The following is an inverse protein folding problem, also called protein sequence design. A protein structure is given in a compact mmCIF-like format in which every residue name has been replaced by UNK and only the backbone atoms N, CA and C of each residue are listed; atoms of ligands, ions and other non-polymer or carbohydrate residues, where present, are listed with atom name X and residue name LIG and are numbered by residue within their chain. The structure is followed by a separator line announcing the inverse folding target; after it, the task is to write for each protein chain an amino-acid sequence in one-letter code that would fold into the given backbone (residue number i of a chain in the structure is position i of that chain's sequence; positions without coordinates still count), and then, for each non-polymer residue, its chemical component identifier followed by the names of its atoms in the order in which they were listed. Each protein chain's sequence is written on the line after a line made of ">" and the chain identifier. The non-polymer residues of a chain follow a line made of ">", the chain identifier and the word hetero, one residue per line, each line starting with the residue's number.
data_IF_046378656490
#
_entry.id   IF_046378656490
#
_cell.length_a   1.000
_cell.length_b   1.000
_cell.length_c   1.000
_cell.angle_alpha   90.00
_cell.angle_beta   90.00
_cell.angle_gamma   90.00
#
_symmetry.space_group_name_H-M   'P 1'
#
loop_
_entity.id
_entity.type
_entity.pdbx_description
1 polymer ?
#
# COMPACT_ATOMS: atom_id res chain seq x y z
N UNK A 1 -26.60 33.92 1.70
CA UNK A 1 -25.01 34.45 1.20
C UNK A 1 -23.92 33.93 1.52
N UNK A 2 -23.87 33.39 2.73
CA UNK A 2 -22.51 32.64 3.80
C UNK A 2 -22.18 31.64 3.03
N UNK A 3 -23.10 30.11 2.17
CA UNK A 3 -22.56 29.28 1.58
C UNK A 3 -21.59 29.03 0.71
N UNK A 4 -21.40 30.01 0.37
CA UNK A 4 -20.16 30.61 -0.87
C UNK A 4 -18.97 30.59 -0.75
N UNK A 5 -19.17 31.45 0.60
CA UNK A 5 -17.74 31.60 1.45
C UNK A 5 -17.06 30.73 1.91
N UNK A 6 -17.64 30.34 2.68
CA UNK A 6 -17.47 28.46 2.95
C UNK A 6 -16.60 27.26 1.96
N UNK A 7 -17.55 27.46 1.28
CA UNK A 7 -17.28 26.75 0.03
C UNK A 7 -15.52 26.90 -0.80
N UNK A 8 -15.62 28.43 -0.72
CA UNK A 8 -14.21 28.80 -1.30
C UNK A 8 -12.98 28.55 -0.56
N UNK A 9 -13.93 28.63 1.01
CA UNK A 9 -12.26 28.37 2.11
C UNK A 9 -11.65 27.15 2.20
N UNK A 10 -12.99 26.30 2.29
CA UNK A 10 -13.14 24.49 2.04
C UNK A 10 -11.82 24.38 0.79
N UNK A 11 -12.30 25.33 -0.34
CA UNK A 11 -11.27 24.62 -1.45
C UNK A 11 -10.10 25.12 -1.67
N UNK A 12 -9.81 26.24 -1.13
CA UNK A 12 -8.99 27.00 -1.23
C UNK A 12 -7.68 26.41 0.12
N UNK A 13 -8.16 25.77 1.40
CA UNK A 13 -7.31 24.69 2.31
C UNK A 13 -6.87 23.48 0.93
N UNK A 14 -7.88 22.88 1.00
CA UNK A 14 -7.52 21.48 -0.09
C UNK A 14 -7.08 21.75 -0.82
N UNK A 15 -6.71 23.21 -1.75
CA UNK A 15 -5.88 23.09 -2.80
C UNK A 15 -4.76 23.46 -1.68
N UNK A 16 -4.40 24.71 -0.71
CA UNK A 16 -3.02 24.42 -0.19
C UNK A 16 -2.58 23.27 0.44
N UNK A 17 -3.08 22.13 0.89
CA UNK A 17 -2.83 20.59 1.50
C UNK A 17 -2.30 20.19 0.07
N UNK A 18 -2.49 20.06 -0.80
CA UNK A 18 -2.23 19.45 -2.31
C UNK A 18 -1.04 20.24 -2.81
N UNK A 19 -0.85 21.19 -2.33
CA UNK A 19 0.48 22.09 -2.68
C UNK A 19 1.66 21.67 -2.03
N UNK A 20 1.57 21.58 -0.89
CA UNK A 20 2.40 21.19 0.51
C UNK A 20 2.99 19.65 -0.18
N UNK A 21 1.95 18.85 -0.32
CA UNK A 21 1.88 17.53 -0.57
C UNK A 21 2.74 17.07 -1.55
N UNK A 22 2.47 18.18 -2.36
CA UNK A 22 3.35 17.99 -4.10
C UNK A 22 4.52 18.59 -4.20
N UNK A 23 4.82 19.55 -3.20
CA UNK A 23 6.46 20.49 -2.93
C UNK A 23 7.10 18.88 -2.33
N UNK A 24 6.36 18.69 -1.09
CA UNK A 24 7.52 17.32 -0.40
C UNK A 24 7.47 16.11 -1.25
N UNK A 25 6.46 16.00 -2.29
CA UNK A 25 6.66 14.59 -2.96
C UNK A 25 8.13 15.06 -3.87
N UNK A 26 7.63 16.03 -4.84
CA UNK A 26 8.95 16.32 -5.78
C UNK A 26 10.03 16.83 -4.75
N UNK A 27 10.64 16.89 -3.77
CA UNK A 27 11.82 16.61 -2.98
C UNK A 27 12.28 15.52 -2.82
N UNK A 28 11.15 14.49 -2.61
CA UNK A 28 11.91 12.88 -2.54
C UNK A 28 11.82 12.07 -3.47
N UNK A 29 11.62 12.31 -4.47
CA UNK A 29 11.06 11.61 -5.71
C UNK A 29 11.66 12.17 -6.98
N UNK A 30 12.91 11.10 -7.85
CA UNK A 30 12.78 11.33 -9.51
C UNK A 30 11.60 10.79 -9.91
N UNK A 31 10.98 12.21 -10.58
CA UNK A 31 9.72 12.05 -11.76
C UNK A 31 10.21 11.86 -13.33
N UNK A 32 11.49 11.77 -13.41
CA UNK A 32 12.49 11.60 -14.48
C UNK A 32 13.41 10.30 -14.92
N UNK A 33 13.32 9.58 -13.75
CA UNK A 33 14.02 8.33 -14.05
C UNK A 33 13.62 7.54 -14.98
N UNK A 34 14.92 6.76 -15.89
CA UNK A 34 14.75 5.71 -16.85
C UNK A 34 14.48 4.62 -16.14
N UNK A 35 13.06 3.84 -16.55
CA UNK A 35 13.38 2.38 -16.02
C UNK A 35 14.21 1.41 -16.18
N UNK A 36 15.31 1.19 -16.71
CA UNK A 36 16.33 1.02 -17.77
C UNK A 36 17.61 1.02 -17.32
N UNK A 37 17.48 1.90 -16.13
CA UNK A 37 18.96 2.85 -15.43
C UNK A 37 18.59 2.50 -14.21
N UNK A 38 17.28 2.77 -13.61
CA UNK A 38 16.64 2.99 -12.07
C UNK A 38 17.92 1.64 -11.32
N UNK A 39 17.65 2.34 -10.01
CA UNK A 39 18.72 0.46 -8.91
C UNK A 39 17.16 -0.20 -9.08
N UNK A 40 17.36 -1.57 -9.04
CA UNK A 40 16.77 -2.36 -8.24
C UNK A 40 17.75 -2.90 -7.28
N UNK A 41 18.65 -2.63 -6.49
CA UNK A 41 19.36 -2.52 -5.26
C UNK A 41 18.75 -3.10 -4.31
N UNK A 42 18.81 -4.41 -3.40
CA UNK A 42 18.47 -4.27 -1.85
C UNK A 42 18.97 -3.19 -0.88
N UNK A 43 18.17 -2.35 0.07
CA UNK A 43 18.20 -1.48 0.35
C UNK A 43 18.91 -1.96 1.99
N UNK A 44 19.19 -3.48 2.50
CA UNK A 44 19.95 -4.21 3.31
C UNK A 44 18.90 -3.70 5.12
N UNK A 45 17.37 -3.41 4.54
CA UNK A 45 16.95 -3.27 5.72
C UNK A 45 15.99 -4.70 6.03
N UNK A 46 16.05 -5.88 5.07
CA UNK A 46 15.68 -7.10 5.35
C UNK A 46 15.83 -7.64 6.22
N UNK A 47 15.89 -8.30 6.98
CA UNK A 47 16.46 -9.80 7.93
C UNK A 47 16.76 -10.60 7.22
N UNK A 48 18.41 -11.02 6.94
CA UNK A 48 18.92 -11.88 6.43
C UNK A 48 18.41 -13.01 6.96
N UNK A 49 18.22 -13.75 6.27
CA UNK A 49 17.57 -15.31 6.13
C UNK A 49 18.30 -16.07 7.03
N UNK A 50 19.68 -16.24 7.00
CA UNK A 50 20.90 -17.20 7.77
C UNK A 50 21.01 -17.04 9.29
N UNK A 51 20.93 -15.62 9.48
CA UNK A 51 20.54 -15.02 11.00
C UNK A 51 19.70 -15.48 11.21
N UNK A 52 18.33 -14.96 10.84
CA UNK A 52 16.90 -14.78 11.22
C UNK A 52 16.21 -16.25 11.15
N UNK A 53 16.43 -17.19 11.63
CA UNK A 53 15.73 -18.48 10.83
C UNK A 53 14.28 -18.58 11.32
N UNK A 54 13.53 -17.87 12.26
CA UNK A 54 12.43 -17.83 12.26
C UNK A 54 11.50 -17.51 11.14
N UNK A 55 9.76 -17.96 10.91
CA UNK A 55 9.23 -17.20 9.99
C UNK A 55 8.63 -16.15 10.44
N UNK A 56 9.24 -14.95 8.67
CA UNK A 56 8.70 -13.52 8.57
C UNK A 56 7.78 -13.73 7.60
N UNK A 57 6.75 -12.94 8.05
CA UNK A 57 6.00 -11.83 7.11
C UNK A 57 6.03 -10.24 6.71
N UNK A 58 6.66 -9.84 6.29
CA UNK A 58 6.49 -8.02 5.76
C UNK A 58 6.12 -7.93 4.97
N UNK A 59 5.53 -6.65 4.42
CA UNK A 59 4.74 -5.48 3.78
C UNK A 59 5.02 -4.76 3.49
N UNK A 60 5.80 -4.37 2.13
CA UNK A 60 6.59 -3.05 2.06
C UNK A 60 5.73 -2.25 1.18
N UNK A 61 6.37 -0.72 0.94
CA UNK A 61 5.74 0.29 0.09
C UNK A 61 7.25 0.68 -0.54
N UNK A 62 6.97 1.24 -1.74
CA UNK A 62 7.72 2.27 -2.03
C UNK A 62 7.02 3.44 -3.16
N UNK A 63 7.65 4.17 -3.54
CA UNK A 63 6.49 5.11 -4.69
C UNK A 63 7.05 4.60 -5.84
N UNK A 64 6.12 5.09 -6.59
CA UNK A 64 5.32 4.35 -7.59
C UNK A 64 6.43 4.92 -8.96
N UNK A 65 6.84 4.38 -9.76
CA UNK A 65 7.59 4.52 -10.82
C UNK A 65 7.14 5.76 -11.46
N UNK A 66 8.35 6.92 -11.61
CA UNK A 66 7.80 8.05 -12.59
C UNK A 66 7.05 8.92 -12.24
N UNK A 67 6.13 9.90 -12.73
CA UNK A 67 5.53 10.36 -12.45
C UNK A 67 4.18 10.07 -11.49
N UNK A 68 4.17 9.29 -11.11
CA UNK A 68 3.39 8.30 -10.51
C UNK A 68 3.32 8.42 -8.75
N UNK A 69 4.75 8.36 -8.91
CA UNK A 69 5.03 8.23 -7.28
C UNK A 69 5.06 9.52 -6.42
N UNK A 70 4.71 11.01 -7.61
CA UNK A 70 4.32 11.64 -6.54
C UNK A 70 2.95 12.04 -6.03
N UNK A 71 2.08 10.85 -6.64
CA UNK A 71 0.63 10.54 -6.10
C UNK A 71 1.01 9.33 -5.26
N UNK A 72 1.18 8.13 -5.87
CA UNK A 72 0.98 7.02 -4.78
C UNK A 72 2.39 6.28 -4.69
N UNK A 73 2.25 4.75 -3.80
CA UNK A 73 3.15 4.04 -3.48
C UNK A 73 2.42 2.64 -4.45
N UNK A 74 3.56 1.58 -4.87
CA UNK A 74 3.67 0.51 -4.74
C UNK A 74 3.74 -0.11 -3.65
N UNK A 75 3.12 -1.31 -3.63
CA UNK A 75 2.80 -1.91 -2.14
C UNK A 75 3.25 -3.85 -2.51
N UNK A 76 4.00 -4.30 -1.91
CA UNK A 76 4.41 -6.01 -1.87
C UNK A 76 4.21 -6.57 -0.32
N UNK A 77 4.45 -7.93 -0.73
CA UNK A 77 3.99 -9.07 0.49
C UNK A 77 5.13 -9.44 0.50
N UNK A 78 6.57 -9.68 1.31
CA UNK A 78 7.65 -10.81 1.81
C UNK A 78 7.40 -11.79 2.66
N UNK A 79 7.19 -13.09 2.24
CA UNK A 79 6.96 -14.17 3.42
C UNK A 79 8.45 -15.14 3.05
N UNK A 80 9.23 -15.49 4.66
CA UNK A 80 9.97 -16.31 4.71
C UNK A 80 9.48 -17.75 5.76
N UNK A 81 9.21 -18.62 5.41
CA UNK A 81 9.48 -19.94 6.50
C UNK A 81 10.47 -19.83 7.16
N UNK A 82 10.25 -20.87 8.20
CA UNK A 82 10.87 -20.95 9.08
C UNK A 82 12.25 -21.59 8.93
N UNK A 83 13.32 -21.79 8.80
CA UNK A 83 14.43 -22.26 8.04
C UNK A 83 14.77 -22.26 6.64
N UNK A 84 13.58 -21.50 6.01
CA UNK A 84 13.99 -21.19 4.82
C UNK A 84 15.40 -20.21 4.22
N UNK A 85 16.32 -20.24 3.31
CA UNK A 85 17.69 -19.70 2.68
C UNK A 85 17.01 -18.03 1.83
N UNK A 86 15.13 -17.89 1.95
CA UNK A 86 15.09 -17.12 1.28
C UNK A 86 14.00 -16.41 0.86
N UNK A 87 13.44 -15.32 0.99
CA UNK A 87 11.91 -14.86 0.87
C UNK A 87 11.55 -15.44 -0.30
N UNK A 88 9.86 -15.26 -0.51
CA UNK A 88 8.98 -15.21 -1.35
C UNK A 88 8.08 -14.20 -1.53
N UNK A 89 8.18 -13.32 -2.57
CA UNK A 89 7.71 -11.97 -2.89
C UNK A 89 6.02 -12.46 -3.63
N UNK A 90 5.12 -11.50 -3.20
CA UNK A 90 3.74 -11.16 -3.60
C UNK A 90 3.43 -9.85 -4.06
N UNK A 91 3.41 -10.16 -5.52
CA UNK A 91 3.41 -8.49 -5.66
C UNK A 91 2.06 -8.17 -7.40
N UNK A 92 1.53 -7.63 -7.30
CA UNK A 92 0.68 -7.14 -9.00
C UNK A 92 2.04 -6.19 -9.74
N UNK A 93 2.03 -7.03 -10.86
CA UNK A 93 2.91 -6.44 -12.00
C UNK A 93 1.85 -5.41 -13.24
N UNK A 94 1.51 -5.02 -13.07
CA UNK A 94 0.48 -4.00 -14.02
C UNK A 94 1.12 -3.98 -15.33
N UNK A 95 2.46 -4.16 -15.79
CA UNK A 95 2.78 -4.21 -17.37
C UNK A 95 2.72 -5.76 -17.93
N UNK A 96 2.25 -6.76 -16.82
CA UNK A 96 2.00 -8.11 -17.18
C UNK A 96 1.09 -8.19 -17.59
N UNK A 97 -0.01 -7.94 -17.01
CA UNK A 97 -1.46 -7.42 -17.52
C UNK A 97 -1.54 -6.74 -18.69
N UNK A 98 -0.79 -5.71 -18.90
CA UNK A 98 -0.60 -5.24 -20.14
C UNK A 98 -0.47 -5.48 -21.29
N UNK A 99 0.49 -6.64 -21.28
CA UNK A 99 0.60 -7.90 -22.25
C UNK A 99 0.28 -9.27 -22.29
N UNK A 100 -1.09 -9.21 -21.52
CA UNK A 100 -2.13 -10.07 -21.81
C UNK A 100 -1.67 -11.38 -20.92
N UNK A 101 -0.81 -11.20 -19.76
CA UNK A 101 -0.37 -12.30 -19.00
C UNK A 101 -0.52 -11.98 -17.56
N UNK A 102 -0.70 -12.79 -16.42
CA UNK A 102 -0.72 -12.72 -15.26
C UNK A 102 -0.25 -11.37 -14.18
N UNK A 103 -1.12 -10.86 -14.20
CA UNK A 103 -0.73 -9.92 -12.96
C UNK A 103 0.16 -9.92 -11.75
N UNK A 104 -0.01 -10.86 -11.13
CA UNK A 104 0.18 -11.70 -10.10
C UNK A 104 1.72 -12.31 -10.13
N UNK A 105 2.75 -11.86 -9.32
CA UNK A 105 4.14 -11.81 -9.58
C UNK A 105 4.54 -12.58 -8.20
N UNK A 106 4.61 -14.58 -8.29
CA UNK A 106 4.80 -14.32 -6.97
C UNK A 106 6.71 -15.25 -7.18
N UNK A 107 7.64 -14.80 -6.53
CA UNK A 107 8.94 -15.11 -6.97
C UNK A 107 9.83 -14.92 -5.93
N UNK A 108 11.00 -15.76 -5.81
CA UNK A 108 11.98 -15.41 -4.88
C UNK A 108 12.92 -14.35 -5.43
N UNK A 109 13.17 -13.44 -4.20
CA UNK A 109 13.99 -12.36 -4.26
C UNK A 109 14.32 -11.59 -2.92
N UNK A 110 15.31 -10.62 -2.89
CA UNK A 110 15.27 -10.21 -1.53
C UNK A 110 13.80 -8.90 -1.64
N UNK A 111 13.63 -8.99 -0.49
CA UNK A 111 12.09 -8.48 -0.41
C UNK A 111 12.28 -6.75 -0.18
N UNK A 112 13.39 -6.09 -0.17
CA UNK A 112 13.71 -4.68 0.04
C UNK A 112 14.54 -3.67 -1.35
N UNK A 113 14.12 -4.72 -2.31
CA UNK A 113 14.48 -4.26 -3.65
C UNK A 113 14.10 -2.62 -3.96
N UNK A 114 14.87 -2.11 -4.12
CA UNK A 114 14.44 -0.52 -4.54
C UNK A 114 13.22 -0.76 -5.99
N UNK A 115 12.13 -0.34 -6.01
CA UNK A 115 11.19 -0.08 -6.88
C UNK A 115 11.33 0.91 -7.55
N UNK A 116 12.52 0.73 -9.12
CA UNK A 116 12.88 1.60 -9.76
C UNK A 116 13.60 2.82 -8.95
N UNK A 117 14.58 3.00 -7.85
CA UNK A 117 14.99 3.59 -7.60
C UNK A 117 14.59 4.32 -6.56
N UNK A 118 13.11 4.27 -6.30
CA UNK A 118 12.80 4.70 -5.10
C UNK A 118 12.67 3.91 -3.66
N UNK A 119 13.41 3.94 -2.35
CA UNK A 119 14.10 3.18 -1.48
C UNK A 119 12.45 2.64 -0.98
N UNK A 120 12.14 1.24 -0.46
CA UNK A 120 11.07 0.50 0.40
C UNK A 120 11.16 0.65 1.53
N UNK A 121 9.78 0.89 1.93
CA UNK A 121 9.62 0.99 3.52
C UNK A 121 8.92 0.31 4.18
N UNK A 122 9.89 -0.51 5.41
CA UNK A 122 8.42 -1.51 5.91
C UNK A 122 7.51 -1.14 6.46
N UNK A 123 5.88 -1.46 6.00
CA UNK A 123 4.81 -1.49 6.55
C UNK A 123 4.39 -1.80 7.70
N UNK A 124 4.38 -3.42 7.79
CA UNK A 124 4.68 -4.33 8.62
C UNK A 124 5.53 -5.32 8.86
N UNK A 125 5.80 -5.94 10.04
CA UNK A 125 6.76 -7.13 10.03
C UNK A 125 6.09 -7.94 11.29
N UNK A 126 5.86 -8.81 11.06
CA UNK A 126 5.74 -10.00 11.92
C UNK A 126 6.54 -11.45 11.75
N UNK A 127 7.05 -11.59 13.02
CA UNK A 127 8.02 -12.84 12.99
C UNK A 127 8.02 -13.83 14.42
N UNK A 128 7.74 -14.89 13.53
CA UNK A 128 8.18 -16.05 15.19
C UNK A 128 7.27 -16.94 14.60
N UNK A 129 6.63 -17.24 16.48
CA UNK A 129 6.26 -18.00 16.17
C UNK A 129 4.32 -17.80 15.80
N UNK A 130 3.52 -18.98 15.28
CA UNK A 130 2.32 -18.72 14.45
C UNK A 130 2.21 -18.32 13.23
N UNK A 131 3.78 -18.00 12.86
CA UNK A 131 3.58 -16.43 11.72
C UNK A 131 3.82 -18.21 10.07
N UNK A 132 4.08 -19.57 10.32
CA UNK A 132 4.14 -20.17 9.34
C UNK A 132 2.84 -20.53 9.13
N UNK A 133 1.86 -20.71 9.65
CA UNK A 133 0.44 -20.77 9.70
C UNK A 133 -0.04 -19.31 8.79
N UNK A 134 0.30 -18.27 9.12
CA UNK A 134 0.03 -16.86 8.34
C UNK A 134 0.88 -17.20 6.94
N UNK A 135 1.89 -17.50 6.79
CA UNK A 135 2.08 -17.68 5.18
C UNK A 135 1.64 -18.33 4.53
N UNK A 136 1.26 -19.57 5.02
CA UNK A 136 0.11 -20.81 4.15
C UNK A 136 -0.99 -19.79 3.98
N UNK A 137 -1.89 -19.05 4.83
CA UNK A 137 -3.34 -18.33 4.80
C UNK A 137 -2.62 -16.94 3.76
N UNK A 138 -1.55 -17.07 4.03
CA UNK A 138 -0.93 -15.67 2.58
C UNK A 138 -0.91 -16.06 1.11
N UNK A 139 -0.57 -16.98 0.95
CA UNK A 139 -0.16 -17.58 -0.10
C UNK A 139 -1.67 -17.77 -0.82
N UNK A 140 -2.73 -18.79 0.29
CA UNK A 140 -4.18 -18.75 -0.20
C UNK A 140 -4.69 -17.63 -0.99
N UNK A 141 -4.66 -16.81 0.17
CA UNK A 141 -5.24 -15.38 -0.07
C UNK A 141 -4.93 -14.58 -1.24
N UNK A 142 -3.38 -14.32 -1.38
CA UNK A 142 -2.81 -14.03 -2.82
C UNK A 142 -3.59 -15.07 -4.11
N UNK A 143 -3.41 -16.16 -3.98
CA UNK A 143 -3.57 -17.19 -4.89
C UNK A 143 -5.17 -16.75 -5.22
N UNK A 144 -6.14 -16.80 -4.20
CA UNK A 144 -7.52 -16.37 -4.50
C UNK A 144 -8.18 -14.66 -5.03
N UNK A 145 -6.56 -14.01 -5.10
CA UNK A 145 -7.31 -12.38 -5.45
C UNK A 145 -7.67 -12.35 -6.78
N UNK A 146 -8.96 -11.95 -7.29
CA UNK A 146 -9.88 -11.75 -8.10
C UNK A 146 -9.16 -11.35 -9.33
N UNK A 147 -8.66 -10.37 -9.50
CA UNK A 147 -8.36 -9.66 -10.10
C UNK A 147 -6.70 -9.71 -10.90
N UNK A 148 -5.83 -11.44 -10.98
CA UNK A 148 -5.04 -11.86 -11.31
C UNK A 148 -4.15 -11.33 -12.62
N UNK A 149 -5.53 -10.74 -14.01
CA UNK A 149 -5.44 -11.15 -15.32
C UNK A 149 -5.72 -9.38 -15.77
N UNK A 150 -6.07 -8.21 -14.06
CA UNK A 150 -6.66 -6.96 -14.86
C UNK A 150 -5.45 -5.97 -13.99
N UNK A 151 -5.27 -4.66 -14.73
CA UNK A 151 -4.31 -3.89 -13.79
C UNK A 151 -5.11 -2.61 -14.21
N UNK A 152 -5.84 -1.63 -12.95
CA UNK A 152 -6.31 -0.20 -13.35
C UNK A 152 -5.38 0.20 -12.68
N UNK A 153 -4.65 1.54 -12.72
CA UNK A 153 -3.70 2.23 -12.05
C UNK A 153 -4.61 3.19 -11.03
N UNK A 154 -6.04 3.31 -11.26
CA UNK A 154 -6.55 4.38 -10.84
C UNK A 154 -8.55 4.21 -11.19
N UNK A 155 -9.46 4.31 -10.37
CA UNK A 155 -8.90 3.93 -9.34
C UNK A 155 -8.34 2.75 -8.58
N UNK A 156 -8.25 1.26 -9.34
CA UNK A 156 -8.30 0.28 -9.12
C UNK A 156 -8.51 -0.92 -9.38
N UNK A 157 -8.44 -2.03 -10.37
CA UNK A 157 -7.94 -3.26 -8.94
C UNK A 157 -5.72 -2.97 -9.33
N UNK A 158 -5.42 -2.36 -8.44
CA UNK A 158 -3.84 -2.54 -8.57
C UNK A 158 -3.00 -3.12 -7.39
N UNK A 159 -1.37 -3.02 -7.33
CA UNK A 159 -0.71 -3.45 -6.18
C UNK A 159 -1.70 -3.37 -5.06
N UNK A 160 -2.07 -1.81 -4.48
CA UNK A 160 -2.79 -1.65 -2.98
C UNK A 160 -3.81 -2.31 -2.82
N UNK A 161 -4.31 -2.22 -4.33
CA UNK A 161 -5.96 -3.19 -4.06
C UNK A 161 -5.72 -4.96 -3.20
N UNK A 162 -4.44 -5.32 -4.17
CA UNK A 162 -4.24 -6.55 -3.60
C UNK A 162 -3.39 -6.91 -2.35
N UNK A 163 -2.68 -5.57 -1.84
CA UNK A 163 -2.12 -5.96 -0.57
C UNK A 163 -3.12 -5.87 0.06
N UNK A 164 -3.96 -4.82 0.40
CA UNK A 164 -5.42 -4.43 0.81
C UNK A 164 -6.33 -5.87 1.03
N UNK A 165 -6.52 -6.53 -0.10
CA UNK A 165 -7.48 -7.74 -0.49
C UNK A 165 -6.46 -8.77 0.55
N UNK A 166 -5.17 -9.57 0.43
CA UNK A 166 -4.56 -9.77 1.46
C UNK A 166 -4.29 -9.69 2.73
N UNK A 167 -4.21 -8.70 3.08
CA UNK A 167 -4.04 -8.17 4.41
C UNK A 167 -5.38 -7.86 5.39
N UNK A 168 -6.52 -7.89 4.56
CA UNK A 168 -8.42 -8.65 4.85
C UNK A 168 -8.19 -10.03 5.35
N UNK A 169 -7.70 -10.97 5.27
CA UNK A 169 -7.36 -12.30 4.95
C UNK A 169 -6.16 -12.64 5.93
N UNK A 170 -5.56 -11.67 6.88
CA UNK A 170 -4.93 -11.99 7.76
C UNK A 170 -4.48 -10.72 8.52
N UNK A 171 -5.81 -10.75 9.65
CA UNK A 171 -5.55 -9.52 10.08
C UNK A 171 -4.63 -8.77 11.44
N UNK A 172 -3.95 -10.44 11.93
CA UNK A 172 -2.91 -10.58 12.58
C UNK A 172 -1.66 -9.98 12.28
N UNK A 173 -1.94 -9.27 10.81
CA UNK A 173 -0.36 -8.23 10.36
C UNK A 173 -0.97 -6.90 10.83
N UNK A 174 -2.09 -6.63 11.26
CA UNK A 174 -2.50 -4.84 12.11
C UNK A 174 -1.95 -4.12 10.92
N UNK A 175 -1.92 -4.09 9.66
CA UNK A 175 -1.35 -3.62 8.36
C UNK A 175 -2.61 -2.04 8.59
N UNK A 176 -1.94 -0.90 8.67
CA UNK A 176 -2.09 0.13 8.23
C UNK A 176 -1.67 0.91 6.90
N UNK A 177 -2.03 0.93 5.64
CA UNK A 177 -1.91 1.14 4.24
C UNK A 177 -1.66 3.09 4.10
N UNK A 178 -0.71 3.26 3.38
CA UNK A 178 -0.83 4.99 3.66
C UNK A 178 -1.88 5.47 3.10
N UNK A 179 -1.64 6.83 3.30
CA UNK A 179 -3.07 7.59 2.12
C UNK A 179 -2.40 7.57 0.79
N UNK A 180 -1.36 7.51 1.11
CA UNK A 180 -0.68 7.19 -1.06
C UNK A 180 -0.56 6.33 -1.55
N UNK A 181 -1.16 4.86 -0.62
CA UNK A 181 -1.36 3.55 -1.38
C UNK A 181 -2.74 3.42 -1.95
N UNK A 182 -3.02 4.58 -3.12
CA UNK A 182 -4.09 4.60 -3.98
C UNK A 182 -4.81 3.31 -4.47
N UNK A 183 -6.11 2.72 -4.33
CA UNK A 183 -6.37 1.04 -4.88
C UNK A 183 -6.86 0.77 -3.80
N UNK A 184 -6.32 0.98 -2.47
CA UNK A 184 -6.40 0.45 -1.20
C UNK A 184 -7.73 0.27 -0.58
N UNK A 185 -8.46 1.29 -1.41
CA UNK A 185 -9.96 1.54 -1.22
C UNK A 185 -10.86 1.05 -2.33
N UNK A 186 -10.61 0.39 -3.09
CA UNK A 186 -11.19 -0.42 -4.14
C UNK A 186 -11.33 -1.69 -3.48
N UNK A 187 -12.75 -2.08 -3.39
CA UNK A 187 -13.14 -3.55 -2.68
C UNK A 187 -13.78 -4.40 -4.16
N UNK A 188 -12.92 -5.60 -3.65
CA UNK A 188 -13.17 -6.69 -4.99
C UNK A 188 -14.88 -6.82 -5.23
N UNK A 189 -15.03 -7.37 -6.55
CA UNK A 189 -16.18 -7.90 -6.55
C UNK A 189 -17.39 -7.17 -6.74
N UNK A 190 -17.31 -5.70 -6.81
CA UNK A 190 -17.99 -4.26 -6.72
C UNK A 190 -19.17 -4.25 -5.55
N UNK A 191 -18.06 -4.67 -4.42
CA UNK A 191 -18.55 -5.06 -2.62
C UNK A 191 -18.35 -3.35 -1.95
N UNK A 192 -19.37 -2.87 -1.69
CA UNK A 192 -19.15 -1.81 -0.91
C UNK A 192 -19.08 -1.37 0.43
N UNK A 193 -19.07 -2.71 1.03
CA UNK A 193 -18.29 -2.53 2.65
C UNK A 193 -17.66 -3.67 2.81
N UNK A 194 -16.68 -3.87 3.78
CA UNK A 194 -15.88 -4.33 4.29
C UNK A 194 -15.30 -4.51 5.33
N UNK A 195 -14.54 -4.43 6.19
CA UNK A 195 -13.44 -4.87 7.21
C UNK A 195 -12.16 -4.27 6.46
N UNK A 196 -11.77 -3.21 7.57
CA UNK A 196 -10.51 -2.71 7.27
C UNK A 196 -9.05 -3.48 6.98
N UNK A 197 -7.97 -3.20 6.10
CA UNK A 197 -6.97 -4.11 6.09
C UNK A 197 -6.66 -4.51 7.30
N UNK A 198 -6.22 -3.76 8.61
CA UNK A 198 -5.88 -4.45 9.56
C UNK A 198 -6.93 -5.24 10.51
N UNK A 199 -8.12 -5.41 9.61
CA UNK A 199 -9.51 -6.34 10.39
C UNK A 199 -10.56 -5.68 11.59
N UNK A 200 -9.41 -4.44 12.63
CA UNK A 200 -9.51 -3.49 13.08
C UNK A 200 -10.74 -2.83 13.00
N UNK A 201 -11.32 -2.40 11.88
CA UNK A 201 -12.70 -1.54 11.97
C UNK A 201 -13.58 -2.01 10.30
N UNK A 202 -14.04 -0.96 10.06
CA UNK A 202 -15.05 -1.24 8.54
C UNK A 202 -14.65 -0.51 8.08
N UNK A 203 -14.97 -0.25 6.77
CA UNK A 203 -14.96 1.03 5.45
C UNK A 203 -16.44 0.65 4.66
N UNK A 204 -16.21 1.76 4.03
CA UNK A 204 -17.74 1.87 2.86
C UNK A 204 -16.93 2.32 1.87
N UNK A 205 -16.75 2.06 0.65
CA UNK A 205 -16.32 2.28 -0.61
C UNK A 205 -17.19 1.86 -1.62
N UNK A 206 -17.78 3.08 -2.33
CA UNK A 206 -17.58 2.97 -3.44
C UNK A 206 -16.78 3.32 -5.09
N UNK A 207 -16.34 1.82 -5.19
CA UNK A 207 -14.91 1.58 -6.16
C UNK A 207 -13.89 2.06 -6.19
N UNK A 208 -13.38 2.21 -5.00
CA UNK A 208 -12.66 3.18 -4.58
C UNK A 208 -12.14 4.39 -5.01
N UNK A 209 -13.34 5.18 -5.58
CA UNK A 209 -13.24 6.72 -5.92
C UNK A 209 -13.97 7.69 -4.48
N UNK A 210 -14.93 7.08 -3.54
CA UNK A 210 -15.34 7.49 -2.40
C UNK A 210 -15.95 6.98 -1.39
N UNK A 211 -15.62 7.16 -0.68
CA UNK A 211 -14.98 5.93 0.61
C UNK A 211 -15.16 6.71 2.16
N UNK A 212 -15.61 5.93 3.52
CA UNK A 212 -14.91 6.52 4.74
C UNK A 212 -14.55 4.84 5.48
N UNK A 213 -13.15 4.81 6.42
CA UNK A 213 -12.73 3.87 6.70
C UNK A 213 -12.80 4.48 7.97
N UNK A 214 -12.90 3.34 9.03
CA UNK A 214 -12.70 3.71 10.59
C UNK A 214 -12.12 2.39 11.10
N UNK A 215 -11.29 2.13 11.90
CA UNK A 215 -10.47 1.30 12.68
C UNK A 215 -9.46 1.95 13.55
N UNK A 216 -9.21 1.01 14.69
CA UNK A 216 -8.38 1.41 15.72
C UNK A 216 -7.02 1.41 15.04
N UNK A 217 -6.04 0.78 14.28
CA UNK A 217 -5.06 0.90 13.41
C UNK A 217 -5.04 2.21 12.54
N UNK A 218 -6.03 1.91 11.78
CA UNK A 218 -6.29 3.59 10.43
C UNK A 218 -6.42 4.25 11.23
N UNK A 219 -7.44 4.45 11.94
CA UNK A 219 -7.99 6.00 12.26
C UNK A 219 -9.47 5.72 11.67
N UNK A 220 -9.05 7.32 11.58
CA UNK A 220 -10.74 7.49 10.39
C UNK A 220 -9.93 8.37 9.19
N UNK A 221 -10.51 7.67 7.87
CA UNK A 221 -10.30 8.09 6.80
C UNK A 221 -11.25 8.22 5.83
N UNK A 222 -11.18 9.31 5.03
CA UNK A 222 -12.02 9.72 3.79
C UNK A 222 -10.94 9.49 2.73
N UNK A 223 -11.89 9.12 1.54
CA UNK A 223 -11.17 8.78 0.43
C UNK A 223 -12.20 9.82 -0.48
N UNK A 224 -11.29 10.11 -0.98
CA UNK A 224 -12.48 11.17 -2.45
C UNK A 224 -11.29 11.06 -3.41
N UNK A 225 -11.87 10.39 -4.85
CA UNK A 225 -11.96 10.32 -5.71
C UNK A 225 -9.97 9.70 -5.79
N UNK A 226 -10.13 8.46 -4.95
CA UNK A 226 -8.15 7.96 -4.52
C UNK A 226 -8.05 8.38 -4.02
N UNK A 227 -8.11 9.47 -3.24
CA UNK A 227 -7.28 10.72 -2.39
C UNK A 227 -7.83 10.26 -0.73
N UNK A 228 -7.25 10.08 -0.22
CA UNK A 228 -6.76 9.88 0.94
C UNK A 228 -6.48 10.99 2.24
N UNK A 229 -7.55 11.31 2.81
CA UNK A 229 -7.50 12.30 4.31
C UNK A 229 -7.97 11.60 5.39
N UNK A 230 -7.29 11.66 6.20
CA UNK A 230 -7.30 11.08 7.66
C UNK A 230 -6.83 11.77 9.14
N UNK A 231 -7.02 10.88 9.76
CA UNK A 231 -6.28 11.49 10.99
C UNK A 231 -5.96 9.90 11.96
N UNK A 232 -5.43 9.72 12.43
CA UNK A 232 -4.90 8.71 13.58
C UNK A 232 -4.92 8.41 15.14
N UNK A 233 -5.64 8.67 15.75
CA UNK A 233 -5.53 9.18 17.21
C UNK A 233 -4.64 8.12 17.84
N UNK A 234 -4.49 6.92 17.72
CA UNK A 234 -3.51 6.33 18.22
C UNK A 234 -2.39 6.58 18.05
N UNK A 235 -1.58 6.54 16.97
CA UNK A 235 -0.49 7.62 16.49
C UNK A 235 0.07 8.81 16.95
N UNK A 236 -1.25 9.35 16.98
CA UNK A 236 -1.11 10.87 16.70
C UNK A 236 -0.78 11.44 15.55
N UNK A 237 -1.48 11.20 14.57
CA UNK A 237 -1.38 11.30 13.31
C UNK A 237 -1.68 11.70 12.28
N UNK A 238 -1.10 12.59 11.12
CA UNK A 238 -2.70 12.86 10.13
C UNK A 238 -2.46 12.43 9.06
N UNK A 239 -2.96 12.22 8.13
CA UNK A 239 -2.59 11.45 6.87
C UNK A 239 -3.74 12.17 5.74
N UNK A 240 -2.21 12.15 4.59
CA UNK A 240 -2.24 14.03 3.54
C UNK A 240 -2.29 12.66 2.25
N UNK A 241 -2.92 12.98 1.27
CA UNK A 241 -2.45 12.47 -0.11
C UNK A 241 -1.28 13.06 -0.58
N UNK A 242 -0.54 12.36 -1.10
CA UNK A 242 0.86 12.99 -1.96
C UNK A 242 1.69 13.19 -0.58
N UNK A 243 1.51 13.04 0.50
CA UNK A 243 2.33 13.69 1.54
C UNK A 243 3.00 12.26 2.38
N UNK A 244 1.16 11.50 2.44
CA UNK A 244 2.08 10.43 3.25
C UNK A 244 1.01 10.92 4.87
N UNK A 245 1.63 9.53 5.39
CA UNK A 245 1.35 9.77 7.34
C UNK A 245 2.29 11.13 8.10
N UNK A 246 1.57 11.57 8.51
CA UNK A 246 2.57 13.03 9.53
C UNK A 246 2.49 12.59 10.73
N UNK A 247 2.97 12.53 11.44
CA UNK A 247 3.45 12.03 13.14
C UNK A 247 4.45 11.42 13.41
N UNK A 248 4.40 10.95 15.08
CA UNK A 248 5.12 10.28 15.57
C UNK A 248 5.41 8.99 14.87
N UNK A 249 6.43 8.31 14.70
CA UNK A 249 6.80 7.04 14.37
C UNK A 249 7.23 5.43 15.06
#
# INVERSE_FOLDING_TARGET
>A
MTFGKTTRAVAKGLLAVLAVGLIVGLGKHSVMADWRTASREPMGIAPDPAVHREAIVQVYAARAFGWRGLFGVHTWIAAKPSGAASFTVYEIIGWRAYRGGNALAISERAPDMRWFGAEPQILADKRGEGVDEIIKRLDAAARAYPYQEEYVIWPGPNSNTFTAHVARALPELGLDLPPTAIGKDYLPEGGIAARTPSGTGYQVSLFGLLGVLAGVEEGLEVNILGLTFGIDPKDLAVKLPLAGRIGPS
#
